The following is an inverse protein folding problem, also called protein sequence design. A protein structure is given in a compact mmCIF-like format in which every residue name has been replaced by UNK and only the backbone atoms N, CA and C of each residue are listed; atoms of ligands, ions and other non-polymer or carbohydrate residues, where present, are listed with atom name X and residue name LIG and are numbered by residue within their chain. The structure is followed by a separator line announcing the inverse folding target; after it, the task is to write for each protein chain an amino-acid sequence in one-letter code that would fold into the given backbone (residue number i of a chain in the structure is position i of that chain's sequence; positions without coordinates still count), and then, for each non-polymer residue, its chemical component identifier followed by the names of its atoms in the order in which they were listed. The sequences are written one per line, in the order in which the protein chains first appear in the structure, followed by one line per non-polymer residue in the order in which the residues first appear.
data_IF_782008640616
#
_entry.id   IF_782008640616
#
_cell.length_a   1.000
_cell.length_b   1.000
_cell.length_c   1.000
_cell.angle_alpha   90.00
_cell.angle_beta   90.00
_cell.angle_gamma   90.00
#
_symmetry.space_group_name_H-M   'P 1'
#
loop_
_entity.id
_entity.type
_entity.pdbx_description
1 polymer ?
#
# COMPACT_ATOMS: atom_id res chain seq x y z
N UNK A 1 -66.61 -6.47 13.89
CA UNK A 1 -65.83 -5.59 12.41
C UNK A 1 -65.03 -5.82 12.94
N UNK A 2 -63.74 -6.73 11.95
CA UNK A 2 -62.47 -6.93 11.69
C UNK A 2 -61.99 -5.44 11.19
N UNK A 3 -61.00 -4.98 12.45
CA UNK A 3 -60.11 -3.66 11.82
C UNK A 3 -59.26 -4.30 11.22
N UNK A 4 -58.53 -3.18 10.02
CA UNK A 4 -57.93 -3.74 8.76
C UNK A 4 -56.30 -3.92 9.43
N UNK A 5 -55.87 -5.08 9.18
CA UNK A 5 -54.06 -5.15 9.75
C UNK A 5 -53.50 -4.36 8.42
N UNK A 6 -52.67 -3.04 9.12
CA UNK A 6 -51.45 -2.62 8.14
C UNK A 6 -50.81 -3.85 7.85
N UNK A 7 -50.44 -4.32 6.74
CA UNK A 7 -49.51 -5.34 6.13
C UNK A 7 -48.18 -4.33 6.26
N UNK A 8 -47.21 -4.66 7.07
CA UNK A 8 -46.05 -4.09 6.92
C UNK A 8 -45.46 -4.00 5.48
N UNK A 9 -45.19 -3.38 4.79
CA UNK A 9 -44.43 -4.02 3.73
C UNK A 9 -42.80 -4.26 4.30
N UNK A 10 -42.36 -5.46 3.63
CA UNK A 10 -41.16 -6.17 3.95
C UNK A 10 -40.04 -5.10 3.45
N UNK A 11 -38.88 -5.32 3.92
CA UNK A 11 -37.71 -4.56 3.20
C UNK A 11 -37.11 -5.26 2.48
N UNK A 12 -36.48 -4.82 1.42
CA UNK A 12 -35.39 -5.25 0.87
C UNK A 12 -33.97 -5.79 1.13
N UNK A 13 -33.75 -6.54 0.79
CA UNK A 13 -32.50 -7.02 1.77
C UNK A 13 -31.35 -6.00 1.32
N UNK A 14 -30.15 -5.63 2.13
CA UNK A 14 -29.26 -5.13 2.12
C UNK A 14 -28.42 -5.53 0.95
N UNK A 15 -27.53 -6.54 1.36
CA UNK A 15 -27.15 -7.12 0.02
C UNK A 15 -27.61 -7.47 -1.69
N UNK A 16 -28.87 -6.83 -2.06
CA UNK A 16 -30.03 -6.94 -2.72
C UNK A 16 -29.20 -5.14 -3.62
N UNK A 17 -29.47 -4.83 -2.58
CA UNK A 17 -29.68 -2.50 -2.59
C UNK A 17 -27.93 -2.41 -3.24
N UNK A 18 -27.60 -3.26 -2.45
CA UNK A 18 -25.69 -3.07 -2.41
C UNK A 18 -25.43 -3.70 -3.81
N UNK A 19 -25.68 -4.82 -4.37
CA UNK A 19 -25.51 -5.21 -5.37
C UNK A 19 -26.07 -4.14 -6.74
N UNK A 20 -27.40 -3.88 -6.92
CA UNK A 20 -27.53 -2.78 -7.38
C UNK A 20 -26.80 -1.48 -8.19
N UNK A 21 -26.66 -1.08 -6.75
CA UNK A 21 -25.78 0.20 -6.07
C UNK A 21 -24.78 -0.11 -6.86
N UNK A 22 -24.32 -1.23 -6.91
CA UNK A 22 -22.41 -1.62 -7.10
C UNK A 22 -22.40 -1.75 -8.88
N UNK A 23 -23.84 -1.94 -9.38
CA UNK A 23 -23.89 -1.93 -10.99
C UNK A 23 -24.32 -0.91 -11.17
N UNK A 24 -24.53 -0.12 -10.55
CA UNK A 24 -25.17 1.78 -11.20
C UNK A 24 -24.04 2.50 -11.25
N UNK A 25 -22.99 2.69 -9.62
CA UNK A 25 -22.08 2.84 -9.88
C UNK A 25 -20.84 2.69 -10.55
N UNK A 26 -20.56 1.20 -10.86
CA UNK A 26 -19.87 0.84 -12.12
C UNK A 26 -20.08 1.18 -13.45
N UNK A 27 -21.02 1.55 -13.63
CA UNK A 27 -21.94 2.32 -14.83
C UNK A 27 -21.46 3.29 -15.08
N UNK A 28 -21.76 4.23 -14.45
CA UNK A 28 -21.46 5.44 -14.52
C UNK A 28 -19.78 6.08 -14.08
N UNK A 29 -19.32 5.23 -13.38
CA UNK A 29 -17.54 5.30 -13.34
C UNK A 29 -17.09 4.94 -14.91
N UNK A 30 -17.53 3.92 -15.50
CA UNK A 30 -17.42 3.70 -16.60
C UNK A 30 -16.43 2.23 -16.93
N UNK A 31 -15.60 2.29 -17.81
CA UNK A 31 -14.95 0.92 -18.79
C UNK A 31 -14.20 0.01 -17.84
N UNK A 32 -13.42 0.59 -16.54
CA UNK A 32 -12.25 0.20 -15.92
C UNK A 32 -13.38 -0.07 -14.23
N UNK A 33 -14.33 0.24 -13.73
CA UNK A 33 -15.09 -0.26 -12.97
C UNK A 33 -15.87 -2.15 -12.92
N UNK A 34 -15.10 -3.14 -12.22
CA UNK A 34 -15.55 -4.19 -12.30
C UNK A 34 -16.00 -4.05 -10.68
N UNK A 35 -17.58 -4.67 -10.32
CA UNK A 35 -18.59 -5.00 -9.47
C UNK A 35 -17.95 -6.38 -9.07
N UNK A 36 -17.44 -7.01 -8.59
CA UNK A 36 -17.06 -8.44 -7.80
C UNK A 36 -17.64 -8.36 -6.49
N UNK A 37 -19.28 -9.18 -6.35
CA UNK A 37 -19.61 -9.57 -6.04
C UNK A 37 -19.21 -11.20 -4.98
N UNK A 38 -18.92 -11.45 -4.04
CA UNK A 38 -17.85 -12.48 -3.78
C UNK A 38 -18.41 -12.90 -2.02
N UNK A 39 -19.75 -14.04 -2.11
CA UNK A 39 -20.15 -14.46 -1.14
C UNK A 39 -19.40 -15.09 -0.45
N UNK A 40 -18.45 -14.49 0.42
CA UNK A 40 -17.67 -15.34 1.61
C UNK A 40 -18.00 -14.31 2.81
N UNK A 41 -17.96 -14.86 4.04
CA UNK A 41 -18.07 -14.12 5.02
C UNK A 41 -17.23 -12.50 5.36
N UNK A 42 -16.45 -12.83 4.87
CA UNK A 42 -14.73 -11.64 5.21
C UNK A 42 -14.85 -11.16 3.88
N UNK A 43 -15.76 -10.48 2.76
CA UNK A 43 -15.25 -9.77 1.63
C UNK A 43 -16.21 -8.81 1.55
N UNK A 44 -16.36 -7.56 1.08
CA UNK A 44 -17.05 -6.62 0.83
C UNK A 44 -18.20 -6.40 0.09
N UNK A 45 -19.39 -6.40 0.64
CA UNK A 45 -20.69 -6.46 -0.39
C UNK A 45 -20.70 -6.10 -1.68
N UNK A 46 -19.84 -4.62 -2.22
CA UNK A 46 -19.39 -4.00 -3.42
C UNK A 46 -17.96 -3.84 -3.49
N UNK A 47 -17.03 -4.50 -4.37
CA UNK A 47 -15.91 -3.95 -4.67
C UNK A 47 -15.69 -3.01 -6.33
N UNK A 48 -15.27 -1.92 -5.96
CA UNK A 48 -15.44 -1.29 -7.33
C UNK A 48 -13.57 -0.97 -7.16
N UNK A 49 -13.36 -1.05 -9.17
CA UNK A 49 -12.11 -1.47 -9.01
C UNK A 49 -11.78 0.28 -9.90
N UNK A 50 -11.24 1.45 -9.59
CA UNK A 50 -11.29 1.96 -10.82
C UNK A 50 -9.54 2.49 -10.44
N UNK A 51 -8.82 2.52 -11.91
CA UNK A 51 -7.26 2.81 -12.17
C UNK A 51 -6.42 2.14 -11.60
N UNK A 52 -6.85 0.97 -10.91
CA UNK A 52 -5.86 0.51 -9.96
C UNK A 52 -6.52 0.48 -8.52
N UNK A 53 -7.16 1.63 -7.92
CA UNK A 53 -7.91 1.93 -6.49
C UNK A 53 -9.20 0.68 -6.32
N UNK A 54 -9.17 0.42 -5.27
CA UNK A 54 -9.78 -0.83 -4.72
C UNK A 54 -10.79 0.19 -3.72
N UNK A 55 -12.07 0.45 -3.88
CA UNK A 55 -13.22 0.96 -3.23
C UNK A 55 -13.87 0.12 -3.15
N UNK A 56 -14.15 0.44 -1.60
CA UNK A 56 -15.39 -0.66 -0.65
C UNK A 56 -16.28 -0.08 -0.43
N UNK A 57 -17.80 -0.27 -1.33
CA UNK A 57 -19.23 0.28 -1.00
C UNK A 57 -19.85 -0.05 -0.05
N UNK A 58 -20.25 -0.07 1.04
CA UNK A 58 -21.32 -0.39 1.92
C UNK A 58 -22.43 -0.04 2.36
N UNK A 59 -23.84 -0.17 1.85
CA UNK A 59 -25.22 0.42 2.19
C UNK A 59 -25.48 -0.21 2.87
N UNK A 60 -26.11 0.05 4.01
CA UNK A 60 -27.00 -0.36 5.43
C UNK A 60 -28.13 0.39 5.17
N UNK A 61 -29.30 0.19 6.31
CA UNK A 61 -30.39 0.54 7.04
C UNK A 61 -29.70 1.40 8.38
N UNK A 62 -28.65 0.86 8.78
CA UNK A 62 -27.85 1.49 10.21
C UNK A 62 -26.32 2.00 9.87
N UNK A 63 -26.45 3.46 10.02
CA UNK A 63 -25.24 4.01 10.22
C UNK A 63 -23.82 3.37 10.54
N UNK A 64 -24.15 2.91 11.95
CA UNK A 64 -23.07 2.27 12.81
C UNK A 64 -22.69 1.22 11.76
N UNK A 65 -23.68 0.32 10.82
CA UNK A 65 -23.13 -0.93 10.91
C UNK A 65 -22.13 -1.13 9.41
N UNK A 66 -22.65 0.33 8.74
CA UNK A 66 -22.32 0.36 7.67
C UNK A 66 -20.92 1.07 7.33
N UNK A 67 -21.04 2.40 8.70
CA UNK A 67 -19.46 3.01 8.99
C UNK A 67 -18.01 2.27 9.64
N UNK A 68 -18.46 1.05 10.28
CA UNK A 68 -18.32 -0.49 11.18
C UNK A 68 -18.09 -1.09 10.04
N UNK A 69 -18.59 -1.80 9.16
CA UNK A 69 -18.30 -3.17 8.32
C UNK A 69 -17.03 -2.13 7.08
N UNK A 70 -16.99 -1.08 6.43
CA UNK A 70 -16.20 -0.49 5.81
C UNK A 70 -15.00 -0.11 6.50
N UNK A 71 -14.97 -0.02 7.81
CA UNK A 71 -13.49 0.62 8.70
C UNK A 71 -12.75 -0.64 8.66
N UNK A 72 -13.77 -1.55 9.10
CA UNK A 72 -12.88 -3.16 9.30
C UNK A 72 -11.95 -3.36 7.97
N UNK A 73 -13.38 -3.59 7.12
CA UNK A 73 -12.38 -3.60 5.85
C UNK A 73 -11.54 -3.00 5.00
N UNK A 74 -11.31 -1.84 5.07
CA UNK A 74 -10.12 -0.83 4.91
C UNK A 74 -9.00 -1.21 6.11
N UNK A 75 -8.96 -1.43 7.63
CA UNK A 75 -8.09 -1.98 8.31
C UNK A 75 -7.60 -2.68 7.89
N UNK A 76 -8.41 -4.71 7.31
CA UNK A 76 -8.20 -5.71 7.38
C UNK A 76 -7.38 -5.48 6.18
N UNK A 77 -7.09 -4.31 5.15
CA UNK A 77 -6.51 -4.34 3.46
C UNK A 77 -7.56 -5.02 2.42
N UNK A 78 -8.90 -4.57 2.07
CA UNK A 78 -9.38 -5.40 1.31
C UNK A 78 -9.66 -3.93 0.38
N UNK A 79 -9.74 -2.98 0.89
CA UNK A 79 -9.73 -2.00 0.35
C UNK A 79 -8.84 -0.62 0.46
N UNK A 80 -8.72 0.37 -0.59
CA UNK A 80 -8.14 1.64 -0.25
C UNK A 80 -8.97 2.75 0.22
N UNK A 81 -9.86 2.60 -0.77
CA UNK A 81 -10.93 3.72 -0.13
C UNK A 81 -12.22 2.63 0.39
N UNK A 82 -13.24 3.38 1.26
CA UNK A 82 -14.94 2.88 1.28
C UNK A 82 -15.48 4.07 1.69
N UNK A 83 -16.62 3.62 1.03
CA UNK A 83 -17.88 4.49 1.22
C UNK A 83 -18.83 4.03 2.05
N UNK A 84 -19.36 4.31 3.21
CA UNK A 84 -20.38 4.27 4.02
C UNK A 84 -21.97 4.93 3.61
N UNK A 85 -22.79 3.90 3.23
CA UNK A 85 -23.98 4.46 2.99
C UNK A 85 -25.37 4.32 3.66
N UNK A 86 -26.11 4.75 3.92
CA UNK A 86 -27.42 4.98 4.54
C UNK A 86 -28.30 4.99 3.71
N UNK A 87 -29.44 3.81 3.67
CA UNK A 87 -30.38 3.49 2.52
C UNK A 87 -31.80 4.35 3.74
N UNK A 88 -32.14 5.62 4.00
CA UNK A 88 -32.79 6.00 4.44
C UNK A 88 -34.03 5.53 4.00
N UNK A 89 -34.48 5.63 3.11
CA UNK A 89 -35.91 5.46 2.64
C UNK A 89 -36.13 3.45 2.35
N UNK A 90 -37.10 2.91 2.86
CA UNK A 90 -37.54 1.56 2.96
C UNK A 90 -37.54 1.34 1.10
N UNK A 91 -36.98 0.49 0.88
CA UNK A 91 -37.09 -0.33 -0.23
C UNK A 91 -37.91 -1.62 -0.11
N UNK A 92 -39.21 -1.52 -0.94
CA UNK A 92 -39.73 -2.55 -0.75
C UNK A 92 -38.99 -3.63 -1.41
N UNK A 93 -39.72 -5.01 -0.65
CA UNK A 93 -39.03 -6.08 -1.03
C UNK A 93 -39.62 -6.96 -2.64
N UNK A 94 -40.69 -6.61 -2.57
CA UNK A 94 -41.63 -6.74 -4.01
C UNK A 94 -41.60 -6.23 -5.11
N UNK A 95 -40.10 -5.33 -5.25
CA UNK A 95 -39.94 -4.54 -6.48
C UNK A 95 -39.12 -5.57 -7.00
N UNK A 96 -39.39 -5.18 -8.39
CA UNK A 96 -38.29 -5.85 -9.33
C UNK A 96 -36.62 -5.47 -9.47
N UNK A 97 -35.81 -5.67 -9.94
CA UNK A 97 -34.52 -5.23 -10.05
C UNK A 97 -34.61 -4.10 -10.37
N UNK A 98 -35.18 -3.72 -12.07
CA UNK A 98 -35.08 -2.50 -12.62
C UNK A 98 -36.02 -1.35 -12.18
N UNK A 99 -37.14 -1.82 -11.19
CA UNK A 99 -37.65 -0.80 -10.01
C UNK A 99 -36.82 -0.47 -9.16
N UNK A 100 -35.76 -1.63 -8.53
CA UNK A 100 -35.33 -1.28 -7.81
C UNK A 100 -33.70 0.19 -7.66
N UNK A 101 -33.47 -0.30 -9.06
CA UNK A 101 -32.10 0.42 -9.54
C UNK A 101 -32.82 2.00 -9.81
N UNK A 102 -33.93 1.86 -10.72
CA UNK A 102 -34.92 3.30 -11.11
C UNK A 102 -35.11 4.35 -10.02
N UNK A 103 -35.85 3.64 -8.89
CA UNK A 103 -35.56 3.96 -7.18
C UNK A 103 -34.00 4.56 -6.93
N UNK A 104 -33.29 3.62 -6.92
CA UNK A 104 -31.54 3.98 -5.98
C UNK A 104 -30.87 5.33 -7.12
N UNK A 105 -31.22 5.29 -8.14
CA UNK A 105 -30.83 6.29 -9.14
C UNK A 105 -31.41 7.55 -8.46
N UNK A 106 -32.68 7.48 -7.84
CA UNK A 106 -33.11 9.05 -7.32
C UNK A 106 -33.16 9.14 -6.87
N UNK A 107 -32.39 8.42 -5.62
CA UNK A 107 -32.69 8.11 -3.89
C UNK A 107 -31.46 9.31 -3.77
N UNK A 108 -31.78 10.20 -2.68
CA UNK A 108 -30.45 10.76 -2.13
C UNK A 108 -30.36 10.09 -0.74
N UNK A 109 -29.26 9.38 -0.41
CA UNK A 109 -28.74 8.84 0.87
C UNK A 109 -27.74 9.61 1.73
N UNK A 110 -27.52 9.26 2.64
CA UNK A 110 -26.43 9.61 3.40
C UNK A 110 -25.33 8.86 3.37
N UNK A 111 -24.46 9.73 3.46
CA UNK A 111 -22.83 8.99 2.87
C UNK A 111 -21.68 9.11 3.02
N UNK A 112 -20.74 8.71 4.20
CA UNK A 112 -19.87 9.03 4.74
C UNK A 112 -18.03 8.30 4.06
N UNK A 113 -17.48 9.12 3.83
CA UNK A 113 -16.30 8.69 3.26
C UNK A 113 -15.27 7.85 4.43
N UNK A 114 -15.07 6.65 4.20
CA UNK A 114 -13.90 5.95 4.81
C UNK A 114 -12.81 5.98 4.59
N UNK A 115 -11.56 6.75 4.75
CA UNK A 115 -10.27 6.40 4.28
C UNK A 115 -9.23 5.97 5.37
N UNK A 116 -8.01 5.39 4.83
CA UNK A 116 -7.09 5.21 5.57
C UNK A 116 -6.30 6.56 6.54
N UNK A 117 -6.42 6.03 7.41
CA UNK A 117 -5.93 7.50 8.93
C UNK A 117 -4.61 8.46 7.78
N UNK A 118 -3.95 7.46 7.80
CA UNK A 118 -2.43 7.59 7.05
C UNK A 118 -2.78 9.08 5.90
N UNK A 119 -3.85 9.41 5.15
CA UNK A 119 -3.92 9.93 4.01
C UNK A 119 -5.06 10.50 4.34
N UNK A 120 -5.69 10.76 5.58
CA UNK A 120 -6.71 11.76 5.60
C UNK A 120 -6.76 13.16 5.59
N UNK A 121 -5.53 13.21 6.41
CA UNK A 121 -5.11 14.77 6.62
C UNK A 121 -5.09 15.62 5.41
N UNK A 122 -4.09 14.78 4.29
CA UNK A 122 -3.74 15.03 3.05
C UNK A 122 -4.88 15.07 2.05
N UNK A 123 -6.00 14.19 2.38
CA UNK A 123 -7.14 14.28 1.36
C UNK A 123 -8.00 15.44 1.76
N UNK A 124 -7.68 16.00 2.85
CA UNK A 124 -8.69 16.59 3.68
C UNK A 124 -8.15 18.33 3.32
N UNK A 125 -6.73 18.32 3.39
CA UNK A 125 -6.14 19.52 2.07
C UNK A 125 -6.32 20.07 0.73
N UNK A 126 -6.10 18.05 0.35
CA UNK A 126 -6.31 18.31 -1.36
C UNK A 126 -8.26 18.66 -1.55
N UNK A 127 -9.47 18.07 -0.86
CA UNK A 127 -10.47 18.62 -1.36
C UNK A 127 -10.94 20.45 -0.99
N UNK A 128 -10.23 20.77 0.72
CA UNK A 128 -10.32 22.26 0.75
C UNK A 128 -9.80 23.10 -0.02
N UNK A 129 -8.77 22.20 -0.85
CA UNK A 129 -7.83 23.35 -1.99
C UNK A 129 -9.08 22.84 -2.86
N UNK A 130 -9.40 22.42 -3.49
CA UNK A 130 -10.59 22.18 -4.52
C UNK A 130 -11.74 22.68 -3.87
N UNK A 131 -11.75 23.46 -3.18
CA UNK A 131 -13.46 23.77 -2.43
C UNK A 131 -14.54 22.99 -2.51
N UNK A 132 -13.93 21.11 -2.28
CA UNK A 132 -14.89 20.22 -1.86
C UNK A 132 -15.25 20.48 -0.39
N UNK A 133 -16.36 20.03 0.07
CA UNK A 133 -16.69 20.09 1.55
C UNK A 133 -15.71 19.34 1.96
N UNK A 134 -15.22 19.57 3.72
CA UNK A 134 -14.83 18.52 4.14
C UNK A 134 -15.44 17.68 5.01
N UNK A 135 -16.60 17.76 5.23
CA UNK A 135 -17.97 16.90 5.75
C UNK A 135 -17.67 15.51 5.04
N UNK A 136 -17.49 15.43 3.71
CA UNK A 136 -17.69 14.08 2.92
C UNK A 136 -16.65 13.07 3.95
N UNK A 137 -15.56 13.28 4.52
CA UNK A 137 -14.38 13.10 5.09
C UNK A 137 -14.89 12.85 6.75
N UNK A 138 -15.07 13.97 7.23
CA UNK A 138 -15.19 14.36 8.46
C UNK A 138 -16.23 13.82 9.51
N UNK A 139 -17.79 13.45 8.16
CA UNK A 139 -18.97 13.19 8.99
C UNK A 139 -20.14 12.62 7.51
N UNK A 140 -21.07 12.91 8.17
CA UNK A 140 -22.24 12.18 6.92
C UNK A 140 -22.59 13.36 6.26
N UNK A 141 -23.48 13.07 5.08
CA UNK A 141 -23.63 14.19 4.06
C UNK A 141 -24.53 13.32 2.90
N UNK A 142 -25.38 14.07 2.41
CA UNK A 142 -26.60 13.77 1.67
C UNK A 142 -26.03 14.17 0.19
N UNK A 143 -26.16 12.92 -0.80
CA UNK A 143 -25.46 12.87 -1.81
C UNK A 143 -26.62 11.74 -2.78
N UNK A 144 -26.78 12.22 -3.80
CA UNK A 144 -27.02 10.84 -4.90
C UNK A 144 -25.96 10.49 -5.58
N UNK A 145 -26.40 9.32 -6.94
CA UNK A 145 -25.37 8.88 -7.39
C UNK A 145 -24.45 9.40 -8.07
N UNK A 146 -25.01 10.58 -9.13
CA UNK A 146 -23.60 11.57 -9.38
C UNK A 146 -22.79 12.27 -8.60
N UNK A 147 -23.36 12.63 -7.06
CA UNK A 147 -22.74 12.72 -6.23
C UNK A 147 -21.25 11.82 -5.91
N UNK A 148 -22.02 11.04 -5.62
CA UNK A 148 -20.97 9.98 -5.39
C UNK A 148 -20.10 9.52 -6.38
N UNK A 149 -20.64 9.27 -7.63
CA UNK A 149 -19.18 9.56 -9.05
C UNK A 149 -18.01 10.26 -8.69
N UNK A 150 -18.63 11.87 -8.83
CA UNK A 150 -17.87 12.92 -8.44
C UNK A 150 -17.07 12.70 -7.52
N UNK A 151 -17.11 12.38 -6.26
CA UNK A 151 -16.53 12.41 -5.06
C UNK A 151 -15.56 11.66 -5.16
N UNK A 152 -16.16 9.90 -5.33
CA UNK A 152 -14.93 8.97 -5.62
C UNK A 152 -14.07 9.45 -6.97
N UNK A 153 -14.43 10.13 -7.90
CA UNK A 153 -13.28 10.72 -8.85
C UNK A 153 -11.77 11.52 -8.41
N UNK A 154 -12.71 12.26 -7.42
CA UNK A 154 -11.76 13.22 -6.66
C UNK A 154 -10.97 12.34 -5.72
N UNK A 155 -11.32 11.35 -5.16
CA UNK A 155 -10.49 10.66 -4.19
C UNK A 155 -9.46 9.85 -5.05
N UNK A 156 -9.91 9.16 -5.86
CA UNK A 156 -9.04 8.66 -6.82
C UNK A 156 -7.77 9.08 -7.25
N UNK A 157 -8.16 10.87 -8.06
CA UNK A 157 -7.75 11.72 -8.74
C UNK A 157 -5.98 11.97 -7.35
N UNK A 158 -6.87 12.46 -6.53
CA UNK A 158 -6.13 12.36 -5.35
C UNK A 158 -4.59 11.01 -4.93
N UNK A 159 -5.43 10.08 -4.61
CA UNK A 159 -4.62 8.64 -4.63
C UNK A 159 -3.96 8.15 -5.50
N UNK A 160 -4.15 8.21 -7.00
CA UNK A 160 -3.18 8.29 -8.05
C UNK A 160 -2.32 9.48 -7.93
N UNK A 161 -2.58 10.41 -7.75
CA UNK A 161 -1.86 11.64 -8.34
C UNK A 161 -0.12 11.16 -7.89
N UNK A 162 0.29 11.66 -8.50
CA UNK A 162 1.91 11.58 -8.31
C UNK A 162 2.60 12.00 -7.42
N UNK A 163 2.07 13.17 -6.88
CA UNK A 163 2.73 14.31 -6.38
C UNK A 163 3.15 13.58 -4.85
N UNK A 164 2.97 13.20 -3.84
CA UNK A 164 2.67 12.96 -3.08
C UNK A 164 3.80 11.58 -2.95
N UNK A 165 3.74 10.86 -3.93
CA UNK A 165 4.98 9.78 -3.81
C UNK A 165 6.16 10.49 -4.32
N UNK A 166 6.67 11.16 -5.40
CA UNK A 166 7.52 12.08 -5.83
C UNK A 166 8.18 13.19 -4.51
N UNK A 167 7.36 13.58 -3.47
CA UNK A 167 7.85 14.20 -2.84
C UNK A 167 8.79 12.85 -1.84
N UNK A 168 7.62 11.74 -1.12
CA UNK A 168 7.86 10.86 -0.25
C UNK A 168 9.36 10.20 -0.73
N UNK A 169 9.57 9.92 -2.37
CA UNK A 169 11.12 9.62 -2.84
C UNK A 169 12.14 10.26 -2.86
N UNK A 170 11.95 11.89 -2.66
CA UNK A 170 13.08 12.85 -3.36
C UNK A 170 13.14 12.92 -1.94
N UNK A 171 12.58 13.08 -0.70
CA UNK A 171 12.90 12.64 1.06
C UNK A 171 13.91 11.78 0.92
N UNK A 172 13.35 10.41 0.86
CA UNK A 172 14.32 9.02 0.56
C UNK A 172 15.90 9.25 0.23
N UNK A 173 15.86 9.76 -1.18
CA UNK A 173 16.66 10.00 -2.21
C UNK A 173 17.54 11.05 -1.25
N UNK A 174 17.15 12.38 -0.54
CA UNK A 174 18.53 13.16 0.65
C UNK A 174 18.81 12.15 1.67
N UNK A 175 18.01 11.44 2.29
CA UNK A 175 18.33 10.16 3.28
C UNK A 175 19.87 9.68 2.90
N UNK A 176 19.20 9.00 1.61
CA UNK A 176 20.15 7.60 1.16
C UNK A 176 21.55 8.53 0.59
N UNK A 177 21.20 10.31 0.13
CA UNK A 177 22.59 10.85 -0.23
C UNK A 177 23.13 10.88 1.31
N UNK A 178 22.29 11.64 2.47
CA UNK A 178 23.18 11.40 3.84
C UNK A 178 23.90 10.48 4.18
N UNK A 179 23.44 9.12 3.95
CA UNK A 179 24.11 8.01 3.96
C UNK A 179 25.16 7.18 3.74
N UNK A 180 25.34 7.94 2.17
CA UNK A 180 26.30 7.64 1.48
C UNK A 180 27.42 8.09 1.59
N UNK A 181 27.25 9.37 2.29
CA UNK A 181 28.40 10.50 2.50
C UNK A 181 28.67 10.45 3.81
N UNK A 182 28.11 9.88 4.58
CA UNK A 182 28.51 9.62 5.60
C UNK A 182 29.13 8.04 5.55
N UNK A 183 28.89 7.13 5.08
CA UNK A 183 29.95 5.78 4.78
C UNK A 183 31.33 6.26 3.72
N UNK A 184 31.41 7.39 2.75
CA UNK A 184 32.68 7.68 2.61
C UNK A 184 33.23 8.21 3.19
N UNK A 185 32.84 8.84 4.56
CA UNK A 185 33.78 9.48 5.18
C UNK A 185 34.24 8.60 6.36
N UNK A 186 33.46 7.31 6.80
CA UNK A 186 34.19 6.05 7.53
C UNK A 186 34.83 5.36 6.91
N UNK A 187 34.59 5.14 5.40
CA UNK A 187 35.37 3.98 4.61
C UNK A 187 36.26 4.57 3.52
N UNK A 188 37.19 5.28 3.57
CA UNK A 188 38.27 5.82 3.60
C UNK A 188 39.22 5.31 2.84
N UNK A 189 39.56 4.10 3.15
CA UNK A 189 40.27 2.42 2.83
C UNK A 189 39.24 1.90 1.65
N UNK A 190 38.34 2.08 1.47
CA UNK A 190 37.19 1.34 0.68
C UNK A 190 37.52 -0.10 0.94
N UNK A 191 37.46 -0.34 2.05
CA UNK A 191 37.70 -1.72 2.88
C UNK A 191 35.58 -2.37 3.09
N UNK A 192 34.86 -1.57 3.49
CA UNK A 192 33.60 -1.72 3.69
C UNK A 192 32.72 -1.56 1.96
N UNK A 193 33.21 -1.12 1.34
CA UNK A 193 32.85 -1.24 -0.31
C UNK A 193 33.12 -2.42 -0.84
N UNK A 194 34.30 -2.54 -0.56
CA UNK A 194 34.57 -3.96 -1.21
C UNK A 194 34.02 -5.21 -0.50
N UNK A 195 33.88 -5.69 0.93
CA UNK A 195 33.12 -6.40 1.48
C UNK A 195 31.25 -6.34 1.43
N UNK A 196 30.79 -5.06 1.21
CA UNK A 196 29.44 -4.59 0.72
C UNK A 196 29.05 -4.91 -0.70
N UNK A 197 30.23 -4.95 -1.72
CA UNK A 197 30.19 -5.30 -3.11
C UNK A 197 29.85 -6.68 -3.02
N UNK A 198 31.44 -7.46 -2.01
CA UNK A 198 30.63 -8.97 -2.40
C UNK A 198 29.66 -9.44 -2.15
N UNK A 199 29.08 -9.06 -1.06
CA UNK A 199 27.63 -9.22 -0.19
C UNK A 199 26.71 -8.78 -1.68
N UNK A 200 26.82 -8.10 -2.06
CA UNK A 200 25.51 -7.55 -2.89
C UNK A 200 25.58 -8.20 -4.62
N UNK A 201 26.67 -8.41 -5.24
CA UNK A 201 27.11 -8.95 -6.41
C UNK A 201 27.49 -10.18 -6.45
N UNK A 202 28.12 -10.99 -5.56
CA UNK A 202 28.33 -12.11 -5.90
C UNK A 202 27.55 -13.09 -5.83
N UNK A 203 26.18 -13.14 -5.14
CA UNK A 203 25.04 -13.73 -5.46
C UNK A 203 24.31 -14.56 -6.74
N UNK A 204 24.63 -13.57 -8.06
CA UNK A 204 24.06 -12.93 -9.14
C UNK A 204 25.16 -13.48 -10.34
N UNK A 205 26.26 -14.06 -9.36
CA UNK A 205 27.51 -14.33 -10.58
C UNK A 205 28.08 -13.31 -11.24
N UNK A 206 27.45 -11.79 -11.33
CA UNK A 206 28.09 -10.81 -12.29
C UNK A 206 28.73 -9.79 -10.97
N UNK A 207 29.89 -9.79 -11.92
CA UNK A 207 31.39 -8.38 -11.51
C UNK A 207 30.51 -7.19 -12.13
N UNK A 208 29.66 -5.99 -11.22
CA UNK A 208 29.34 -5.08 -11.73
C UNK A 208 30.94 -3.64 -11.65
N UNK A 209 31.35 -3.67 -12.40
CA UNK A 209 32.85 -2.27 -11.99
C UNK A 209 34.08 -2.44 -11.35
N UNK A 210 34.62 -1.64 -11.21
CA UNK A 210 35.18 -1.61 -9.80
C UNK A 210 35.27 -1.10 -8.58
N UNK A 211 34.62 -1.67 -7.79
CA UNK A 211 34.19 -1.23 -6.50
C UNK A 211 34.55 0.14 -5.98
N UNK A 212 35.70 0.37 -5.66
CA UNK A 212 36.34 1.65 -5.90
C UNK A 212 35.83 2.90 -6.66
N UNK A 213 35.48 2.48 -8.09
CA UNK A 213 34.63 3.75 -8.68
C UNK A 213 33.29 3.82 -8.66
N UNK A 214 32.60 2.47 -7.87
CA UNK A 214 31.31 2.21 -7.72
C UNK A 214 30.83 2.29 -6.20
N UNK A 215 31.90 3.17 -5.17
CA UNK A 215 31.83 2.97 -4.20
C UNK A 215 30.00 3.61 -3.45
N UNK A 216 29.97 5.10 -4.07
CA UNK A 216 28.98 5.35 -3.83
C UNK A 216 27.43 5.06 -4.52
N UNK A 217 27.72 3.84 -5.38
CA UNK A 217 26.50 3.06 -5.74
C UNK A 217 26.01 2.20 -4.85
N UNK A 218 27.17 0.84 -4.44
CA UNK A 218 27.59 -0.16 -3.18
C UNK A 218 26.71 0.62 -1.87
N UNK A 219 27.21 1.77 -1.73
CA UNK A 219 26.43 2.40 -0.22
C UNK A 219 25.18 2.62 -0.42
N UNK A 220 24.47 3.61 -1.71
CA UNK A 220 23.34 3.56 -1.64
C UNK A 220 21.92 2.58 -1.84
N UNK A 221 22.68 1.20 -2.64
CA UNK A 221 22.03 0.05 -2.31
C UNK A 221 22.34 -0.43 -1.24
N UNK A 222 23.01 -0.49 -0.22
CA UNK A 222 23.34 -0.76 0.98
C UNK A 222 22.20 -0.25 1.87
N UNK A 223 22.01 1.49 1.81
CA UNK A 223 21.08 1.70 2.54
C UNK A 223 19.82 1.39 2.08
N UNK A 224 19.46 1.42 0.88
CA UNK A 224 18.08 1.28 0.34
C UNK A 224 17.66 -0.42 0.71
N UNK A 225 18.88 -1.09 1.12
CA UNK A 225 18.29 -2.54 1.42
C UNK A 225 17.98 -3.18 3.02
N UNK A 226 18.39 -2.07 3.63
CA UNK A 226 18.69 -1.52 5.09
C UNK A 226 17.16 -1.08 5.19
N UNK A 227 16.91 -0.03 4.32
CA UNK A 227 15.56 0.78 4.35
C UNK A 227 14.32 0.23 4.16
N UNK A 228 14.60 -0.60 3.12
CA UNK A 228 13.20 -1.63 2.38
C UNK A 228 12.89 -2.52 3.48
N UNK A 229 14.07 -3.28 4.09
CA UNK A 229 13.61 -4.52 5.08
C UNK A 229 13.04 -3.98 5.86
N UNK A 230 13.39 -3.14 6.39
CA UNK A 230 13.19 -2.02 7.78
C UNK A 230 11.63 -1.94 7.63
N UNK A 231 11.15 -1.04 6.41
CA UNK A 231 10.21 -0.72 6.07
C UNK A 231 9.05 -2.01 6.25
N UNK A 232 9.51 -2.75 5.26
CA UNK A 232 8.77 -4.05 5.20
C UNK A 232 8.45 -4.74 6.53
N UNK A 233 9.72 -5.21 7.98
CA UNK A 233 9.66 -5.48 8.64
C UNK A 233 8.09 -4.86 9.60
N UNK A 234 8.38 -3.34 9.38
CA UNK A 234 7.33 -2.62 10.28
C UNK A 234 6.46 -2.43 10.04
N UNK A 235 6.11 -2.70 8.53
CA UNK A 235 4.33 -2.89 8.05
C UNK A 235 3.73 -4.21 8.21
N UNK A 236 4.60 -4.85 8.88
CA UNK A 236 4.10 -5.90 9.04
C UNK A 236 3.73 -6.79 10.31
N UNK A 237 4.95 -6.33 11.33
CA UNK A 237 5.12 -6.54 12.54
C UNK A 237 4.08 -6.67 13.54
N UNK A 238 3.41 -5.88 13.33
CA UNK A 238 1.67 -6.17 14.24
C UNK A 238 0.73 -6.83 13.68
N UNK A 239 0.82 -7.72 12.35
CA UNK A 239 0.25 -8.98 11.90
C UNK A 239 1.06 -10.14 12.91
N UNK A 240 2.19 -10.20 13.16
CA UNK A 240 2.67 -11.50 13.41
C UNK A 240 3.07 -10.92 14.79
N UNK A 241 2.78 -10.28 15.42
CA UNK A 241 3.17 -10.11 17.02
C UNK A 241 4.86 -9.93 17.40
N UNK A 242 5.10 -8.57 16.20
CA UNK A 242 6.60 -8.67 16.79
C UNK A 242 7.23 -7.06 17.10
N UNK A 243 7.76 -7.40 17.80
CA UNK A 243 8.47 -6.31 18.45
C UNK A 243 8.34 -4.63 17.59
N UNK A 244 8.65 -3.24 18.28
CA UNK A 244 8.85 -2.24 17.31
C UNK A 244 10.18 -1.98 17.16
N UNK A 245 10.26 -1.60 15.54
CA UNK A 245 11.73 -1.64 15.14
C UNK A 245 12.81 -0.43 16.18
N UNK A 246 12.01 0.64 16.34
CA UNK A 246 12.49 1.76 17.52
C UNK A 246 13.08 1.26 18.62
N UNK A 247 12.27 0.31 19.42
CA UNK A 247 11.87 0.00 20.50
C UNK A 247 13.39 -0.96 20.79
N UNK A 248 13.66 -1.70 19.76
CA UNK A 248 14.75 -2.92 19.74
C UNK A 248 16.18 -2.01 19.27
N UNK A 249 15.85 -1.14 18.43
CA UNK A 249 17.26 -0.36 18.33
C UNK A 249 17.91 1.01 19.55
N UNK A 250 16.72 1.19 20.28
CA UNK A 250 16.86 2.21 21.49
C UNK A 250 17.41 0.50 22.65
N UNK A 251 16.94 -0.41 22.47
CA UNK A 251 17.33 -1.59 23.82
C UNK A 251 19.09 -2.08 23.46
N UNK A 252 19.48 -1.92 21.71
CA UNK A 252 20.76 -2.96 21.65
C UNK A 252 21.48 -2.10 20.56
N UNK A 253 21.74 -0.65 20.20
CA UNK A 253 21.98 0.18 19.30
C UNK A 253 21.55 -0.45 17.90
N UNK A 254 21.22 0.64 17.11
CA UNK A 254 21.04 0.89 15.93
C UNK A 254 21.07 -0.19 14.82
N UNK A 255 22.18 -0.97 15.14
CA UNK A 255 22.86 -2.01 14.07
C UNK A 255 22.51 -3.21 14.72
N UNK A 256 22.63 -3.38 16.34
CA UNK A 256 22.12 -5.14 16.78
C UNK A 256 20.83 -5.03 16.80
N UNK A 257 20.13 -3.96 16.76
CA UNK A 257 18.69 -4.00 16.57
C UNK A 257 17.99 -4.14 15.44
N UNK A 258 18.51 -3.89 14.34
CA UNK A 258 18.21 -3.61 12.87
C UNK A 258 18.21 -5.35 12.64
N UNK A 259 18.83 -5.86 12.80
CA UNK A 259 19.96 -7.30 12.79
C UNK A 259 18.55 -8.13 13.91
N UNK A 260 18.65 -7.96 14.97
CA UNK A 260 17.77 -8.80 15.53
C UNK A 260 16.00 -8.49 15.11
N UNK A 261 15.55 -7.65 14.60
CA UNK A 261 14.16 -7.22 13.93
C UNK A 261 14.40 -8.28 12.66
N UNK A 262 15.09 -7.86 11.90
CA UNK A 262 15.46 -9.06 10.45
C UNK A 262 15.72 -10.07 10.92
N UNK A 263 16.22 -10.89 12.18
CA UNK A 263 16.35 -12.30 12.37
C UNK A 263 15.01 -12.75 13.07
N UNK A 264 14.01 -12.25 13.44
CA UNK A 264 12.82 -12.26 14.15
C UNK A 264 11.75 -12.52 12.86
N UNK A 265 12.10 -12.00 11.91
CA UNK A 265 11.14 -12.11 10.65
C UNK A 265 11.81 -13.04 9.62
N UNK A 266 12.52 -12.91 10.07
CA UNK A 266 13.55 -14.14 9.38
C UNK A 266 12.96 -15.51 9.09
N UNK A 267 12.67 -16.11 10.66
CA UNK A 267 12.05 -17.26 11.05
C UNK A 267 10.59 -17.44 10.52
N UNK A 268 9.61 -16.10 9.92
CA UNK A 268 8.17 -16.29 9.56
C UNK A 268 8.06 -16.54 7.99
N UNK A 269 8.77 -17.13 7.43
CA UNK A 269 9.04 -17.18 5.69
C UNK A 269 9.46 -16.33 4.80
N UNK A 270 9.61 -15.11 5.82
CA UNK A 270 10.32 -14.15 4.58
C UNK A 270 12.31 -14.68 4.35
N UNK A 271 12.40 -15.46 4.34
CA UNK A 271 14.11 -15.97 4.35
C UNK A 271 14.48 -15.47 3.48
N UNK A 272 14.33 -15.07 2.27
CA UNK A 272 15.83 -14.80 1.16
C UNK A 272 15.65 -13.42 1.18
N UNK A 273 14.91 -13.13 1.51
CA UNK A 273 14.65 -11.11 1.76
C UNK A 273 15.83 -10.82 2.75
N UNK A 274 15.77 -11.50 3.94
CA UNK A 274 16.47 -11.08 5.57
C UNK A 274 17.44 -11.27 5.27
N UNK A 275 17.86 -12.91 4.60
CA UNK A 275 19.48 -12.98 4.65
C UNK A 275 20.21 -11.72 4.26
N UNK A 276 20.28 -11.82 3.16
CA UNK A 276 21.13 -10.33 2.72
C UNK A 276 21.22 -8.98 3.50
N UNK A 277 19.80 -9.01 3.81
CA UNK A 277 19.53 -7.60 4.75
C UNK A 277 20.54 -8.26 5.87
N UNK A 278 20.55 -9.39 7.25
CA UNK A 278 21.01 -9.44 7.96
C UNK A 278 22.59 -9.15 7.46
N UNK A 279 23.14 -10.00 6.39
CA UNK A 279 24.78 -9.54 6.23
C UNK A 279 25.37 -8.55 5.96
N UNK A 280 24.42 -7.28 5.08
CA UNK A 280 24.72 -6.09 4.87
C UNK A 280 25.13 -5.37 6.30
N UNK A 281 23.48 -5.63 7.03
CA UNK A 281 24.31 -5.08 8.86
C UNK A 281 25.03 -5.76 9.32
N UNK A 282 25.02 -6.41 9.15
CA UNK A 282 26.56 -7.40 10.51
C UNK A 282 27.72 -6.47 9.88
N UNK A 283 27.95 -6.66 8.24
CA UNK A 283 29.29 -6.00 7.50
C UNK A 283 29.51 -4.39 8.23
N UNK A 284 28.76 -3.88 8.92
CA UNK A 284 28.46 -1.97 9.33
C UNK A 284 29.16 -1.67 10.54
N UNK A 285 29.95 -1.13 10.46
CA UNK A 285 30.57 -0.54 12.18
C UNK A 285 29.62 -0.04 12.84
N UNK A 286 29.25 -0.18 14.12
CA UNK A 286 28.92 0.76 14.90
C UNK A 286 28.63 2.55 14.88
N UNK A 287 29.83 2.96 14.32
CA UNK A 287 30.40 4.21 14.34
C UNK A 287 29.19 4.79 13.19
N UNK A 288 28.59 3.78 12.31
CA UNK A 288 27.69 4.18 11.42
C UNK A 288 25.86 4.43 12.21
N UNK A 289 26.01 4.40 13.82
CA UNK A 289 24.70 4.43 14.48
C UNK A 289 23.73 5.32 13.94
N UNK A 290 24.00 6.67 14.32
CA UNK A 290 22.98 7.94 13.59
C UNK A 290 23.03 7.95 12.33
N UNK A 291 23.58 7.30 11.40
CA UNK A 291 23.27 7.00 10.18
C UNK A 291 22.18 6.04 9.99
N UNK A 292 21.91 4.63 10.33
CA UNK A 292 21.09 3.91 10.87
C UNK A 292 20.32 4.33 11.20
N UNK A 293 20.08 5.25 12.51
CA UNK A 293 18.97 5.83 13.15
C UNK A 293 18.00 6.54 12.13
N UNK A 294 18.48 7.26 10.75
CA UNK A 294 17.88 7.68 10.14
C UNK A 294 17.30 7.14 8.93
N UNK A 295 17.81 6.20 8.84
CA UNK A 295 17.08 4.89 7.81
C UNK A 295 15.72 5.18 8.83
N UNK A 296 16.06 3.93 9.77
CA UNK A 296 15.04 3.54 10.72
C UNK A 296 13.91 4.54 11.23
N UNK A 297 13.92 5.84 11.38
CA UNK A 297 13.46 6.52 11.33
C UNK A 297 12.32 7.15 9.94
N UNK A 298 13.10 6.78 9.05
CA UNK A 298 12.56 6.95 7.69
C UNK A 298 11.90 5.74 7.34
N UNK A 299 12.02 4.73 7.99
CA UNK A 299 11.55 3.03 7.44
C UNK A 299 10.09 3.17 8.35
N UNK A 300 10.48 3.54 9.62
CA UNK A 300 8.56 3.97 10.58
C UNK A 300 8.26 4.82 9.69
N UNK A 301 8.43 5.95 8.95
CA UNK A 301 7.75 6.93 8.55
C UNK A 301 6.97 6.69 7.04
N UNK A 302 8.37 5.77 6.55
CA UNK A 302 7.29 5.07 5.61
C UNK A 302 6.28 4.37 5.50
N UNK A 303 6.61 3.25 6.52
CA UNK A 303 5.61 1.99 7.04
C UNK A 303 4.16 2.89 7.84
N UNK A 304 4.21 3.87 8.37
CA UNK A 304 3.01 4.54 8.41
C UNK A 304 1.95 4.93 7.50
N UNK A 305 2.75 4.78 5.99
CA UNK A 305 2.26 5.62 5.07
C UNK A 305 1.56 4.16 3.75
N UNK A 306 0.83 3.34 4.72
CA UNK A 306 0.10 2.18 4.15
C UNK A 306 -0.71 2.66 3.01
N UNK A 307 -1.02 3.51 2.46
CA UNK A 307 -1.38 3.61 1.20
C UNK A 307 -0.68 3.72 0.19
N UNK A 308 1.10 4.54 0.13
CA UNK A 308 2.14 4.63 -0.44
C UNK A 308 2.56 2.82 -0.47
N UNK A 309 2.86 2.09 0.34
CA UNK A 309 3.43 0.79 0.47
C UNK A 309 2.45 -0.34 -0.15
N UNK A 310 1.38 0.28 -0.60
CA UNK A 310 0.28 -0.43 -2.06
C UNK A 310 0.23 -0.31 -3.26
N UNK A 311 0.83 0.87 -3.26
CA UNK A 311 1.41 1.07 -4.73
C UNK A 311 3.11 0.39 -4.84
N UNK A 312 3.43 0.77 -5.98
CA UNK A 312 4.27 0.12 -6.67
C UNK A 312 5.98 0.68 -5.87
N UNK A 313 5.76 1.43 -4.44
CA UNK A 313 6.37 2.00 -4.01
C UNK A 313 7.95 1.33 -4.01
N UNK A 314 8.20 0.38 -3.78
CA UNK A 314 9.77 -0.10 -3.54
C UNK A 314 10.37 -0.14 -5.05
N UNK A 315 9.62 -0.54 -5.94
CA UNK A 315 9.90 -0.52 -7.42
C UNK A 315 10.07 1.31 -8.24
N UNK A 316 9.37 1.91 -7.37
CA UNK A 316 9.64 3.81 -7.61
C UNK A 316 11.04 3.85 -7.12
N UNK A 317 10.98 3.92 -5.96
CA UNK A 317 12.20 4.17 -5.23
C UNK A 317 13.81 3.34 -5.50
N UNK A 318 13.67 2.20 -5.84
CA UNK A 318 14.10 1.36 -6.30
C UNK A 318 14.79 1.90 -8.22
N UNK A 319 13.85 2.25 -8.70
CA UNK A 319 14.64 3.08 -10.01
C UNK A 319 14.67 4.43 -10.00
N UNK A 320 14.00 5.17 -8.35
CA UNK A 320 14.85 6.32 -8.54
C UNK A 320 16.44 6.78 -8.08
N UNK A 321 16.80 5.93 -6.80
CA UNK A 321 17.78 5.74 -6.37
C UNK A 321 19.16 4.96 -7.27
N UNK A 322 18.35 3.62 -7.83
CA UNK A 322 19.45 2.78 -8.92
C UNK A 322 19.69 3.27 -9.67
N UNK A 323 18.50 4.00 -10.65
CA UNK A 323 18.50 4.52 -11.51
C UNK A 323 18.69 5.75 -12.16
N UNK A 324 18.67 6.63 -11.19
CA UNK A 324 19.49 7.92 -11.37
C UNK A 324 20.80 7.94 -10.95
N UNK A 325 21.22 7.02 -9.59
CA UNK A 325 22.56 6.59 -9.87
C UNK A 325 23.40 6.62 -10.79
N UNK A 326 22.93 5.50 -11.48
CA UNK A 326 23.53 4.65 -12.94
C UNK A 326 23.76 5.57 -13.89
N UNK A 327 22.22 6.54 -13.96
CA UNK A 327 22.34 7.69 -15.04
C UNK A 327 23.15 8.82 -14.95
N UNK A 328 23.60 9.36 -13.80
CA UNK A 328 24.16 10.41 -13.23
C UNK A 328 25.78 10.70 -13.68
N UNK A 329 26.51 8.57 -13.50
CA UNK A 329 27.62 8.97 -13.55
C UNK A 329 28.48 8.13 -14.77
N UNK A 330 27.18 7.77 -15.63
CA UNK A 330 27.26 7.20 -16.84
C UNK A 330 27.55 5.94 -16.98
N UNK A 331 26.79 5.05 -15.20
CA UNK A 331 27.33 3.31 -15.17
C UNK A 331 25.67 2.92 -15.90
N UNK A 332 25.05 3.99 -16.23
CA UNK A 332 24.03 3.19 -17.23
C UNK A 332 24.00 1.98 -18.18
N UNK A 333 25.60 2.14 -18.78
CA UNK A 333 26.36 0.77 -19.17
C UNK A 333 26.02 -0.41 -19.01
N UNK A 334 26.16 -0.41 -17.79
CA UNK A 334 26.24 -1.76 -16.76
C UNK A 334 25.28 -2.22 -16.20
N UNK A 335 24.00 -1.46 -16.41
CA UNK A 335 22.48 -1.61 -15.64
C UNK A 335 21.23 -1.50 -16.36
N UNK A 336 20.96 -3.02 -17.01
CA UNK A 336 19.73 -3.28 -17.43
C UNK A 336 19.65 -4.67 -16.03
N UNK A 337 19.68 -4.30 -15.35
CA UNK A 337 19.91 -5.79 -14.31
C UNK A 337 18.65 -6.69 -13.93
N UNK A 338 18.79 -7.49 -13.86
CA UNK A 338 17.63 -8.71 -13.02
C UNK A 338 16.85 -8.53 -12.35
N UNK A 339 17.68 -8.03 -10.70
CA UNK A 339 16.55 -7.44 -9.56
C UNK A 339 15.48 -6.28 -9.67
N UNK A 340 15.56 -5.67 -11.06
CA UNK A 340 14.14 -5.20 -10.99
C UNK A 340 13.43 -6.60 -12.07
N UNK A 341 13.94 -7.06 -12.80
CA UNK A 341 13.12 -8.03 -13.33
C UNK A 341 12.73 -9.36 -12.22
N UNK A 342 13.67 -9.43 -11.52
CA UNK A 342 12.92 -10.60 -10.06
C UNK A 342 12.13 -10.23 -9.58
N UNK A 343 12.32 -8.91 -9.12
CA UNK A 343 11.29 -7.99 -8.00
C UNK A 343 10.07 -8.05 -8.98
N UNK A 344 10.12 -7.58 -10.07
CA UNK A 344 8.92 -7.95 -11.49
C UNK A 344 8.40 -8.67 -11.24
N UNK A 345 9.31 -10.15 -11.68
CA UNK A 345 8.98 -11.24 -11.82
C UNK A 345 8.18 -12.36 -10.37
N UNK A 346 8.94 -11.79 -8.82
CA UNK A 346 8.78 -12.17 -7.65
C UNK A 346 6.95 -11.12 -7.88
N UNK A 347 7.16 -10.22 -8.01
CA UNK A 347 5.19 -9.36 -7.98
C UNK A 347 4.50 -10.25 -8.98
N UNK A 348 4.59 -10.27 -10.26
CA UNK A 348 4.23 -11.14 -11.02
C UNK A 348 3.21 -12.59 -10.83
N UNK A 349 4.11 -13.05 -10.28
CA UNK A 349 4.09 -14.87 -9.97
C UNK A 349 3.51 -14.90 -8.40
N UNK A 350 3.68 -14.02 -7.32
CA UNK A 350 3.26 -13.97 -5.99
C UNK A 350 2.32 -13.06 -5.50
N UNK A 351 2.18 -11.99 -6.49
CA UNK A 351 0.77 -11.52 -6.16
C UNK A 351 -0.47 -12.37 -6.85
N UNK A 352 -1.44 -12.11 -5.56
CA UNK A 352 -2.48 -13.15 -5.96
C UNK A 352 -3.78 -12.76 -6.92
N UNK A 353 -3.09 -12.07 -7.83
CA UNK A 353 -3.83 -11.34 -9.31
C UNK A 353 -3.57 -11.28 -10.63
N UNK A 354 -2.81 -11.94 -10.83
CA UNK A 354 -1.71 -12.04 -12.02
C UNK A 354 -1.58 -13.49 -13.18
N UNK A 355 -2.79 -13.48 -14.08
CA UNK A 355 -2.65 -14.18 -15.03
C UNK A 355 -2.58 -15.57 -14.90
N UNK A 356 -1.76 -16.33 -14.07
CA UNK A 356 -1.32 -17.97 -14.28
C UNK A 356 -2.01 -19.07 -13.16
N UNK A 357 -3.58 -18.96 -13.48
CA UNK A 357 -3.90 -19.73 -12.10
C UNK A 357 -4.01 -21.52 -12.02
N UNK A 358 -3.14 -21.99 -13.43
CA UNK A 358 -2.93 -22.92 -13.77
C UNK A 358 -1.37 -23.34 -13.91
N UNK A 359 -0.71 -24.02 -12.69
CA UNK A 359 0.42 -24.66 -13.05
C UNK A 359 0.51 -25.54 -12.14
N UNK A 360 0.34 -27.05 -12.18
CA UNK A 360 0.68 -28.40 -11.48
C UNK A 360 2.59 -28.27 -10.72
N UNK A 361 2.27 -28.06 -9.27
CA UNK A 361 3.84 -28.53 -9.13
C UNK A 361 5.03 -28.94 -9.74
N UNK A 362 5.88 -27.59 -10.21
CA UNK A 362 6.78 -28.06 -10.86
C UNK A 362 7.91 -28.52 -9.88
N UNK A 363 8.37 -29.33 -9.78
CA UNK A 363 9.25 -30.05 -9.09
C UNK A 363 10.87 -29.57 -9.57
N UNK A 364 11.39 -28.55 -8.89
CA UNK A 364 12.78 -28.10 -9.60
C UNK A 364 13.75 -28.81 -8.88
N UNK A 365 14.10 -30.02 -10.22
CA UNK A 365 15.58 -30.79 -9.76
C UNK A 365 16.62 -30.18 -9.25
N UNK A 366 17.54 -31.17 -8.97
CA UNK A 366 18.71 -30.98 -7.98
C UNK A 366 19.69 -29.89 -8.47
#
# INVERSE_FOLDING_TARGET
MKDSGVHGQQRAFENRLNVLLGRLLSGELGIRATSEYISRRDRPDIVIYVNGVKIVVEGSYSKTDAESDVKQKIEKGLGDLGVALLYREVFPQNLTESELEERLKSTTFEVKFVIPEDISDTLLKFFTGRKIEPRWVTGWIEAGVQDLVSIINEAIQFITSEKDINQTVNEIEEKINDFVMTMKSVDEKKLLAKKLYELLYKLYGLSVGDYKKIDELIYAKTALTILLSATFYQSVRAEIDLEELSELCQKNGYRLGLRKAFEAIYEVDYKPIYDLAIQVVEALPDTLSQALKKLVELAEECSSKRTLLRRDFAGKVYHKIVGDWAIRKNFATYFTTVPAAYLLAYLSVFTRTGVFANFREVKVGD
#
